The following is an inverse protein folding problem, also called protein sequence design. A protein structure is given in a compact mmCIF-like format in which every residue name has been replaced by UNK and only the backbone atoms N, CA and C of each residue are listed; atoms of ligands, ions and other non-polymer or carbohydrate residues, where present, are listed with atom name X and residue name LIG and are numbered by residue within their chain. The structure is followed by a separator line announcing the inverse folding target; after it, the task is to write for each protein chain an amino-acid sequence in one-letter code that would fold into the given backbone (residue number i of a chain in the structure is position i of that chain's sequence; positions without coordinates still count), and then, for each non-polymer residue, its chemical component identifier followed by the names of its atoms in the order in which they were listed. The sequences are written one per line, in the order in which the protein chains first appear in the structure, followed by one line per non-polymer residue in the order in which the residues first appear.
data_IF_963164501363
#
_entry.id   IF_963164501363
#
_cell.length_a   1.000
_cell.length_b   1.000
_cell.length_c   1.000
_cell.angle_alpha   90.00
_cell.angle_beta   90.00
_cell.angle_gamma   90.00
#
_symmetry.space_group_name_H-M   'P 1'
#
loop_
_entity.id
_entity.type
_entity.pdbx_description
1 polymer ?
#
# COMPACT_ATOMS: atom_id res chain seq x y z
N UNK A 1 9.00 21.74 -26.73
CA UNK A 1 9.19 20.27 -25.87
C UNK A 1 7.91 18.99 -26.15
N UNK A 2 8.42 18.27 -27.08
CA UNK A 2 7.26 17.21 -27.62
C UNK A 2 6.10 16.58 -26.41
N UNK A 3 5.39 16.62 -26.64
CA UNK A 3 3.94 16.51 -25.73
C UNK A 3 4.03 14.90 -25.91
N UNK A 4 5.11 14.29 -25.84
CA UNK A 4 4.86 12.96 -25.86
C UNK A 4 4.97 12.18 -24.13
N UNK A 5 3.87 11.81 -23.58
CA UNK A 5 3.28 11.21 -22.44
C UNK A 5 3.94 9.89 -22.44
N UNK A 6 4.92 9.33 -21.76
CA UNK A 6 4.96 7.96 -22.01
C UNK A 6 4.06 6.86 -21.78
N UNK A 7 4.60 5.92 -21.76
CA UNK A 7 2.64 5.17 -22.40
C UNK A 7 2.50 4.42 -21.04
N UNK A 8 3.54 4.15 -19.99
CA UNK A 8 3.11 3.72 -18.46
C UNK A 8 2.51 4.82 -17.50
N UNK A 9 2.83 6.42 -18.34
CA UNK A 9 2.01 7.28 -17.21
C UNK A 9 0.44 7.67 -18.15
N UNK A 10 0.29 7.33 -19.32
CA UNK A 10 -1.05 7.60 -20.03
C UNK A 10 -2.12 6.63 -19.72
N UNK A 11 -1.05 5.54 -19.66
CA UNK A 11 -2.14 3.97 -18.95
C UNK A 11 -2.40 3.95 -17.53
N UNK A 12 -1.76 4.72 -16.71
CA UNK A 12 -1.78 4.51 -15.18
C UNK A 12 -2.67 5.90 -14.85
N UNK A 13 -2.99 7.15 -15.46
CA UNK A 13 -3.53 8.12 -15.37
C UNK A 13 -4.99 7.58 -16.09
N UNK A 14 -5.38 6.63 -16.81
CA UNK A 14 -6.45 6.11 -17.74
C UNK A 14 -7.02 4.50 -16.80
N UNK A 15 -6.39 4.61 -15.50
CA UNK A 15 -6.95 3.40 -14.38
C UNK A 15 -7.68 4.54 -13.75
N UNK A 16 -9.01 3.68 -13.19
CA UNK A 16 -9.43 4.32 -12.15
C UNK A 16 -9.37 4.95 -10.71
N UNK A 17 -9.18 5.63 -9.85
CA UNK A 17 -8.92 5.81 -8.73
C UNK A 17 -9.75 6.56 -7.46
N UNK A 18 -10.44 6.43 -6.85
CA UNK A 18 -10.85 7.11 -5.72
C UNK A 18 -9.50 7.97 -5.26
N UNK A 19 -10.19 9.24 -4.55
CA UNK A 19 -9.57 10.48 -4.15
C UNK A 19 -9.81 10.42 -2.36
N UNK A 20 -8.66 9.08 -1.76
CA UNK A 20 -8.47 9.43 -0.61
C UNK A 20 -7.30 10.13 0.62
N UNK A 21 -6.77 10.48 -0.49
CA UNK A 21 -5.35 11.21 0.01
C UNK A 21 -6.19 13.25 0.02
N UNK A 22 -5.24 13.61 0.35
CA UNK A 22 -5.13 15.42 0.28
C UNK A 22 -4.47 16.02 -0.42
N UNK A 23 -3.69 15.35 -1.21
CA UNK A 23 -2.89 15.35 -2.55
C UNK A 23 -1.53 14.55 -2.47
N UNK A 24 -0.67 15.22 -2.75
CA UNK A 24 0.60 14.72 -2.98
C UNK A 24 1.48 15.10 -1.14
N UNK A 25 1.46 13.80 -0.68
CA UNK A 25 2.32 13.63 0.47
C UNK A 25 3.36 14.51 0.16
N UNK A 26 3.72 15.61 1.75
CA UNK A 26 5.09 16.75 2.15
C UNK A 26 6.19 15.72 1.69
N UNK A 27 7.12 16.02 1.18
CA UNK A 27 9.01 15.86 1.36
C UNK A 27 9.72 16.96 2.47
N UNK A 28 10.04 15.90 3.28
CA UNK A 28 10.61 17.13 4.73
C UNK A 28 12.32 17.03 4.80
N UNK A 29 12.76 17.67 5.15
CA UNK A 29 14.34 17.38 5.34
C UNK A 29 14.43 17.46 6.31
N UNK A 30 15.52 16.40 6.74
CA UNK A 30 15.37 15.87 8.17
C UNK A 30 17.43 16.39 8.88
N UNK A 31 17.20 17.95 8.64
CA UNK A 31 18.57 18.30 9.12
C UNK A 31 19.32 18.08 10.36
N UNK A 32 18.78 17.36 11.42
CA UNK A 32 19.64 17.14 12.78
C UNK A 32 19.98 15.52 12.62
N UNK A 33 19.13 14.99 11.54
CA UNK A 33 18.58 13.07 11.05
C UNK A 33 20.27 13.55 10.47
N UNK A 34 20.02 14.33 9.17
CA UNK A 34 21.10 14.49 8.19
C UNK A 34 22.45 14.64 8.98
N UNK A 35 22.65 15.34 10.13
CA UNK A 35 23.80 16.04 10.57
C UNK A 35 24.73 14.66 11.53
N UNK A 36 23.43 14.11 12.02
CA UNK A 36 24.07 13.11 12.82
C UNK A 36 24.24 11.85 12.13
N UNK A 37 23.98 11.18 11.00
CA UNK A 37 24.41 10.28 10.05
C UNK A 37 25.25 10.22 9.19
N UNK A 38 25.57 11.81 8.74
CA UNK A 38 26.84 12.24 7.55
C UNK A 38 27.31 13.82 8.50
N UNK A 39 27.83 13.76 9.32
CA UNK A 39 28.79 15.20 10.00
C UNK A 39 29.51 16.12 8.89
N UNK A 40 29.58 15.35 7.56
CA UNK A 40 30.57 15.62 6.97
C UNK A 40 29.36 16.52 5.34
N UNK A 41 28.26 16.04 5.80
CA UNK A 41 27.38 16.59 4.77
C UNK A 41 27.01 15.79 3.44
N UNK A 42 28.04 14.31 3.59
CA UNK A 42 27.42 13.48 1.65
C UNK A 42 26.48 13.12 1.80
N UNK A 43 25.23 12.95 2.94
CA UNK A 43 24.48 12.20 2.76
C UNK A 43 23.22 13.38 3.61
N UNK A 44 22.40 13.44 2.53
CA UNK A 44 20.51 14.73 3.21
C UNK A 44 19.70 13.23 2.98
N UNK A 45 19.08 13.28 3.96
CA UNK A 45 18.18 12.39 4.57
C UNK A 45 16.68 13.43 4.32
N UNK A 46 16.06 12.96 3.83
CA UNK A 46 14.24 13.70 3.37
C UNK A 46 13.67 12.74 4.23
N UNK A 47 11.81 13.03 4.46
CA UNK A 47 11.03 12.01 4.67
C UNK A 47 9.86 12.71 3.69
N UNK A 48 9.22 11.70 3.01
CA UNK A 48 7.75 12.28 2.33
C UNK A 48 7.06 11.18 3.28
N UNK A 49 6.08 12.18 3.73
CA UNK A 49 4.99 11.58 4.84
C UNK A 49 4.07 11.00 4.06
N UNK A 50 3.73 9.82 3.96
CA UNK A 50 2.98 9.11 3.32
C UNK A 50 1.98 8.51 5.06
N UNK A 51 2.69 9.18 6.28
CA UNK A 51 2.13 8.65 7.13
C UNK A 51 0.73 9.82 7.63
N UNK A 52 0.92 11.02 6.83
CA UNK A 52 0.09 12.51 6.92
C UNK A 52 -0.90 12.19 5.58
N UNK A 53 -0.78 11.20 4.67
CA UNK A 53 -1.42 11.50 3.54
C UNK A 53 -3.23 11.81 3.33
N UNK A 54 -4.03 11.44 4.70
CA UNK A 54 -4.91 11.22 4.80
C UNK A 54 -6.31 11.47 6.27
N UNK A 55 -7.02 12.34 5.53
CA UNK A 55 -7.96 12.23 7.25
C UNK A 55 -8.85 10.87 7.14
N UNK A 56 -8.78 9.93 7.09
CA UNK A 56 -9.19 8.54 6.91
C UNK A 56 -8.46 7.95 7.99
N UNK A 57 -8.48 7.87 9.24
CA UNK A 57 -8.33 7.06 10.49
C UNK A 57 -6.55 7.20 10.51
N UNK A 58 -5.93 7.91 10.07
CA UNK A 58 -4.35 7.78 10.19
C UNK A 58 -3.56 7.69 8.66
N UNK A 59 -4.71 7.75 7.86
CA UNK A 59 -4.01 7.17 6.54
C UNK A 59 -3.01 6.15 6.67
N UNK A 60 -2.19 6.73 5.97
CA UNK A 60 -0.85 5.86 5.52
C UNK A 60 -0.61 4.89 4.21
N UNK A 61 0.16 4.03 3.96
CA UNK A 61 0.92 3.62 2.99
C UNK A 61 -0.56 3.02 1.99
N UNK A 62 -1.22 2.26 3.24
CA UNK A 62 -2.15 1.76 2.62
C UNK A 62 -3.08 2.25 1.45
N UNK A 63 -3.62 3.52 2.12
CA UNK A 63 -4.63 4.34 1.49
C UNK A 63 -4.22 4.69 0.20
N UNK A 64 -2.95 5.16 -0.03
CA UNK A 64 -2.59 5.29 -1.37
C UNK A 64 -2.63 4.14 -2.34
N UNK A 65 -2.71 2.87 -1.89
CA UNK A 65 -2.87 1.54 -3.07
C UNK A 65 -4.61 1.50 -3.00
N UNK A 66 -5.45 1.50 -1.67
CA UNK A 66 -6.61 1.51 -1.65
C UNK A 66 -7.62 2.33 -2.63
N UNK A 67 -7.00 4.18 -2.77
CA UNK A 67 -8.03 4.28 -4.05
C UNK A 67 -8.09 3.46 -5.40
N UNK A 68 -7.05 2.77 -5.55
CA UNK A 68 -7.58 1.93 -7.22
C UNK A 68 -8.16 1.26 -7.12
N UNK A 69 -7.93 0.56 -5.43
CA UNK A 69 -9.15 -1.04 -5.72
C UNK A 69 -10.43 -1.23 -5.15
N UNK A 70 -10.49 0.69 -4.43
CA UNK A 70 -12.13 1.04 -3.74
C UNK A 70 -12.56 1.38 -5.13
N UNK A 71 -12.08 2.00 -6.62
CA UNK A 71 -12.60 2.72 -7.84
C UNK A 71 -13.08 1.31 -8.81
N UNK A 72 -12.31 0.43 -8.39
CA UNK A 72 -12.43 -1.10 -8.96
C UNK A 72 -13.60 -1.59 -8.37
N UNK A 73 -13.53 -2.02 -7.02
CA UNK A 73 -14.44 -2.42 -6.28
C UNK A 73 -16.32 -2.19 -6.80
N UNK A 74 -16.34 -0.29 -6.55
CA UNK A 74 -17.14 0.37 -6.85
C UNK A 74 -17.84 -0.14 -8.39
N UNK A 75 -16.52 -0.30 -9.57
CA UNK A 75 -17.40 -0.38 -11.14
C UNK A 75 -17.78 -1.51 -11.30
N UNK A 76 -17.52 -2.92 -10.22
CA UNK A 76 -18.05 -4.05 -9.86
C UNK A 76 -19.48 -3.93 -9.18
N UNK A 77 -19.75 -2.92 -9.02
CA UNK A 77 -21.12 -2.53 -8.07
C UNK A 77 -20.62 -3.84 -6.72
N UNK A 78 -20.10 -3.81 -6.17
CA UNK A 78 -19.65 -4.79 -5.18
C UNK A 78 -19.85 -3.26 -3.66
N UNK A 79 -20.38 -4.07 -3.07
CA UNK A 79 -20.83 -3.64 -1.60
C UNK A 79 -20.11 -3.75 -0.16
N UNK A 80 -19.32 -4.47 -0.13
CA UNK A 80 -18.64 -4.95 0.85
C UNK A 80 -17.10 -5.23 0.42
N UNK A 81 -16.69 -4.51 1.29
CA UNK A 81 -15.00 -4.82 1.42
C UNK A 81 -14.34 -5.97 2.25
N UNK A 82 -13.37 -7.23 2.13
CA UNK A 82 -13.46 -8.08 3.04
C UNK A 82 -11.69 -8.37 2.41
N UNK A 83 -11.51 -8.25 3.83
CA UNK A 83 -9.74 -8.12 4.21
C UNK A 83 -9.57 -8.76 5.53
N UNK A 84 -8.03 -8.86 5.42
CA UNK A 84 -7.27 -9.98 6.98
C UNK A 84 -6.03 -9.09 6.46
N UNK A 85 -5.39 -9.48 8.44
CA UNK A 85 -4.67 -8.88 8.77
C UNK A 85 -4.18 -9.27 9.77
N UNK A 86 -3.42 -8.88 10.84
CA UNK A 86 -2.56 -9.01 12.00
C UNK A 86 -3.44 -8.02 12.74
N UNK A 87 -3.88 -8.12 14.40
CA UNK A 87 -4.51 -7.96 15.18
C UNK A 87 -4.62 -6.46 15.33
N UNK A 88 -2.78 -5.91 14.85
CA UNK A 88 -2.72 -4.73 15.14
C UNK A 88 -2.60 -3.54 13.64
N UNK A 89 -3.23 -4.72 12.75
CA UNK A 89 -2.77 -4.46 11.12
C UNK A 89 -3.27 -3.14 11.07
N UNK A 90 -2.34 -2.26 10.41
CA UNK A 90 -2.88 -0.58 9.88
C UNK A 90 -3.61 -1.17 8.47
N UNK A 91 -3.57 -2.22 7.83
CA UNK A 91 -4.12 -2.64 6.53
C UNK A 91 -5.54 -2.44 6.83
N UNK A 92 -6.24 -3.68 7.77
CA UNK A 92 -7.55 -4.10 8.04
C UNK A 92 -8.00 -2.49 8.82
N UNK A 93 -7.35 -1.67 9.11
CA UNK A 93 -7.76 -0.01 9.63
C UNK A 93 -7.87 0.47 8.59
N UNK A 94 -7.07 0.81 7.51
CA UNK A 94 -7.27 1.43 6.61
C UNK A 94 -8.40 0.72 5.43
N UNK A 95 -8.18 -0.49 5.58
CA UNK A 95 -9.22 -1.15 3.98
C UNK A 95 -10.65 -0.34 5.18
N UNK A 96 -11.11 -0.75 6.52
CA UNK A 96 -12.27 -0.24 7.18
C UNK A 96 -12.65 1.41 6.56
N UNK A 97 -11.64 2.35 7.24
CA UNK A 97 -11.96 3.43 6.64
C UNK A 97 -12.60 3.81 5.68
N UNK A 98 -11.56 3.35 4.33
CA UNK A 98 -11.73 3.69 3.09
C UNK A 98 -13.34 3.09 2.40
N UNK A 99 -13.52 2.02 3.36
CA UNK A 99 -14.61 1.27 2.91
C UNK A 99 -16.26 2.01 3.15
N UNK A 100 -15.98 2.72 4.40
CA UNK A 100 -16.75 3.18 5.20
C UNK A 100 -17.00 4.80 4.96
N UNK A 101 -15.85 5.19 4.43
CA UNK A 101 -15.82 6.47 4.05
C UNK A 101 -16.53 6.27 2.05
N UNK A 102 -16.50 5.15 1.80
CA UNK A 102 -17.18 5.30 0.28
C UNK A 102 -18.38 4.78 0.54
N UNK A 103 -19.08 4.57 1.70
CA UNK A 103 -20.50 3.86 1.75
C UNK A 103 -20.83 2.45 1.52
N UNK A 104 -19.04 1.29 1.60
CA UNK A 104 -19.28 0.30 1.94
C UNK A 104 -19.04 0.05 3.08
N UNK A 105 -20.36 -1.39 2.97
CA UNK A 105 -19.08 -1.93 4.48
C UNK A 105 -18.00 -2.89 4.37
N UNK A 106 -17.18 -2.73 5.97
CA UNK A 106 -15.98 -3.82 5.86
C UNK A 106 -15.99 -4.96 6.65
N UNK A 107 -15.82 -6.10 6.14
CA UNK A 107 -15.82 -7.39 6.82
C UNK A 107 -14.01 -7.76 6.88
N UNK A 108 -13.20 -7.67 8.07
CA UNK A 108 -11.74 -8.00 8.37
C UNK A 108 -11.70 -8.82 9.47
N UNK A 109 -11.16 -9.58 8.81
CA UNK A 109 -10.49 -11.11 9.66
C UNK A 109 -9.17 -10.42 10.29
N UNK A 110 -8.77 -10.97 11.71
CA UNK A 110 -7.86 -10.14 12.14
C UNK A 110 -7.22 -11.61 12.97
N UNK A 111 -5.95 -11.76 12.88
CA UNK A 111 -5.37 -13.02 13.29
C UNK A 111 -4.22 -13.11 14.14
N UNK A 112 -3.87 -13.23 15.01
CA UNK A 112 -2.63 -13.52 15.66
C UNK A 112 -1.41 -13.90 14.87
N UNK A 113 -1.08 -13.01 14.15
CA UNK A 113 0.52 -12.69 13.57
C UNK A 113 2.01 -12.79 14.38
N UNK A 114 1.55 -12.32 15.14
CA UNK A 114 3.36 -11.88 16.26
C UNK A 114 2.80 -12.74 17.20
N UNK A 115 3.54 -13.69 17.98
CA UNK A 115 4.07 -14.55 19.12
C UNK A 115 4.03 -13.53 20.19
N UNK A 116 2.99 -12.39 20.56
CA UNK A 116 3.22 -11.42 21.67
C UNK A 116 1.61 -11.15 22.00
N UNK A 117 1.12 -10.99 23.60
CA UNK A 117 -0.15 -11.07 24.36
C UNK A 117 0.15 -9.95 25.04
N UNK A 118 0.94 -8.86 24.49
CA UNK A 118 0.80 -7.32 25.71
C UNK A 118 -0.97 -7.36 26.03
N UNK A 119 -1.36 -6.52 27.68
CA UNK A 119 -2.63 -6.39 27.73
C UNK A 119 -2.95 -5.69 26.46
N UNK A 120 -4.45 -5.86 26.38
CA UNK A 120 -5.15 -4.56 25.60
C UNK A 120 -4.82 -5.02 23.90
N UNK A 121 -4.36 -6.00 23.57
CA UNK A 121 -3.71 -6.14 22.38
C UNK A 121 -4.84 -5.94 21.48
N UNK A 122 -5.62 -6.87 21.39
CA UNK A 122 -7.19 -6.86 20.99
C UNK A 122 -8.07 -5.55 21.06
N UNK A 123 -7.62 -4.16 21.79
CA UNK A 123 -8.67 -3.96 22.20
C UNK A 123 -8.50 -2.26 22.11
N UNK A 124 -7.08 -2.00 21.51
CA UNK A 124 -6.38 -0.94 21.78
C UNK A 124 -5.77 -0.38 20.15
N UNK A 125 -5.82 0.52 19.67
CA UNK A 125 -5.45 1.00 18.54
C UNK A 125 -5.55 0.66 16.68
N UNK A 126 -4.85 0.39 15.99
CA UNK A 126 -5.84 -0.41 14.55
C UNK A 126 -7.41 -0.90 15.01
N UNK A 127 -7.66 -2.11 15.82
CA UNK A 127 -8.44 -2.88 15.76
C UNK A 127 -9.45 -2.14 16.37
N UNK A 128 -9.21 -1.42 17.35
CA UNK A 128 -10.45 -0.32 18.10
C UNK A 128 -10.32 0.55 17.00
N UNK A 129 -10.16 1.31 16.12
CA UNK A 129 -10.55 1.90 15.21
C UNK A 129 -11.19 1.40 14.16
N UNK A 130 -10.69 0.49 13.75
CA UNK A 130 -11.70 -0.89 12.59
C UNK A 130 -13.02 -0.66 13.48
N UNK A 131 -13.22 -1.33 14.63
CA UNK A 131 -14.46 -1.14 15.46
C UNK A 131 -15.14 -0.01 15.70
N UNK A 132 -14.63 1.17 16.16
CA UNK A 132 -15.09 2.49 16.07
C UNK A 132 -15.82 2.90 14.40
N UNK A 133 -15.33 2.73 13.61
CA UNK A 133 -15.73 3.00 12.32
C UNK A 133 -16.49 1.93 11.84
N UNK A 134 -17.33 0.94 12.28
CA UNK A 134 -18.13 0.38 12.19
C UNK A 134 -17.92 -0.93 11.49
N UNK A 135 -17.07 -1.50 10.85
CA UNK A 135 -16.33 -2.53 10.45
C UNK A 135 -16.67 -3.63 11.26
N UNK A 136 -16.92 -4.64 10.49
CA UNK A 136 -17.18 -6.39 11.11
C UNK A 136 -16.00 -7.22 11.01
N UNK A 137 -15.27 -6.80 12.58
CA UNK A 137 -14.14 -7.11 13.04
C UNK A 137 -14.14 -8.60 13.37
N UNK A 138 -13.60 -9.61 12.99
CA UNK A 138 -13.78 -11.17 13.47
C UNK A 138 -11.99 -11.60 13.51
N UNK A 139 -12.62 -11.41 14.77
CA UNK A 139 -10.84 -12.02 15.46
C UNK A 139 -10.86 -13.31 15.32
N UNK A 140 -9.58 -13.82 14.80
CA UNK A 140 -9.72 -15.35 14.68
C UNK A 140 -8.08 -15.94 15.29
N UNK A 141 -8.50 -16.72 16.15
CA UNK A 141 -7.26 -17.08 17.01
C UNK A 141 -6.56 -18.46 16.50
N UNK A 142 -6.24 -18.57 15.08
CA UNK A 142 -5.48 -19.18 14.42
C UNK A 142 -4.17 -17.87 13.98
N UNK A 143 -2.81 -18.97 13.61
CA UNK A 143 -1.85 -18.38 14.10
C UNK A 143 -1.25 -17.73 12.23
N UNK A 144 -0.35 -16.84 11.94
CA UNK A 144 0.22 -16.68 10.69
C UNK A 144 0.31 -18.19 9.93
N UNK A 145 -0.67 -18.34 8.90
CA UNK A 145 -0.20 -19.30 7.69
C UNK A 145 -0.07 -19.13 6.43
N UNK A 146 0.92 -19.62 5.21
CA UNK A 146 1.29 -19.21 4.34
C UNK A 146 -0.07 -19.50 3.31
N UNK A 147 -0.96 -20.49 3.75
CA UNK A 147 -1.92 -20.58 2.87
C UNK A 147 -3.29 -19.87 3.55
N UNK A 148 -3.29 -18.57 3.10
CA UNK A 148 -4.81 -17.67 3.22
C UNK A 148 -6.01 -19.83 2.89
N UNK A 149 -6.48 -18.70 3.87
CA UNK A 149 -8.02 -18.85 3.06
C UNK A 149 -9.70 -19.89 3.95
N UNK A 150 -9.55 -20.32 4.83
CA UNK A 150 -10.99 -20.71 5.50
C UNK A 150 -11.34 -19.44 5.81
N UNK A 151 -10.89 -18.63 7.24
CA UNK A 151 -11.87 -17.61 8.03
C UNK A 151 -12.53 -16.35 6.83
N UNK A 152 -10.91 -16.33 5.75
CA UNK A 152 -11.51 -14.97 5.04
C UNK A 152 -12.70 -15.71 3.98
N UNK A 153 -12.39 -16.66 3.30
CA UNK A 153 -13.51 -17.36 2.38
C UNK A 153 -14.96 -17.71 2.90
N UNK A 154 -14.91 -17.94 4.29
CA UNK A 154 -15.61 -17.62 5.33
C UNK A 154 -16.69 -16.28 5.40
N UNK A 155 -15.70 -14.90 5.34
CA UNK A 155 -16.05 -14.01 5.62
C UNK A 155 -16.33 -13.72 4.34
N UNK A 156 -16.20 -14.05 3.20
CA UNK A 156 -16.64 -13.71 1.85
C UNK A 156 -17.97 -14.17 1.64
N UNK A 157 -18.14 -15.49 1.79
CA UNK A 157 -19.22 -16.36 1.49
C UNK A 157 -20.37 -15.59 2.80
N UNK A 158 -20.04 -15.93 3.72
CA UNK A 158 -20.79 -14.84 4.30
C UNK A 158 -21.32 -13.55 4.35
N UNK A 159 -20.92 -13.03 3.72
CA UNK A 159 -20.70 -11.26 2.81
C UNK A 159 -22.53 -11.80 1.73
N UNK A 160 -21.73 -12.88 0.76
CA UNK A 160 -23.03 -13.38 -0.29
C UNK A 160 -24.20 -13.86 0.43
N UNK A 161 -23.57 -14.72 1.81
CA UNK A 161 -25.17 -15.63 1.63
C UNK A 161 -26.26 -14.44 2.59
N UNK A 162 -25.78 -13.25 2.93
CA UNK A 162 -26.56 -11.64 3.31
C UNK A 162 -27.20 -10.77 2.15
N UNK A 163 -27.09 -11.80 0.65
CA UNK A 163 -27.23 -11.03 -0.37
C UNK A 163 -26.52 -9.75 -0.19
N UNK A 164 -25.48 -9.63 -0.39
CA UNK A 164 -24.27 -8.99 -0.34
C UNK A 164 -23.03 -9.16 -1.73
N UNK A 165 -22.37 -8.25 -2.17
CA UNK A 165 -21.62 -8.72 -2.87
C UNK A 165 -19.89 -8.25 -2.63
N UNK A 166 -19.22 -9.18 -2.23
CA UNK A 166 -17.96 -8.61 -1.46
C UNK A 166 -16.69 -8.16 -2.56
N UNK A 167 -16.06 -7.70 -2.37
CA UNK A 167 -14.83 -7.43 -2.95
C UNK A 167 -13.42 -7.94 -2.07
N UNK A 168 -12.79 -9.19 -2.14
CA UNK A 168 -11.70 -9.35 -1.34
C UNK A 168 -10.51 -8.51 -2.11
N UNK A 169 -9.95 -8.02 -0.59
CA UNK A 169 -8.94 -7.27 -0.67
C UNK A 169 -7.49 -8.21 0.09
N UNK A 170 -6.53 -8.47 -0.67
CA UNK A 170 -5.87 -9.38 -0.18
C UNK A 170 -5.03 -8.24 1.22
N UNK A 171 -3.65 -9.46 1.39
CA UNK A 171 -3.04 -8.60 3.10
C UNK A 171 -2.13 -7.61 2.60
N UNK A 172 -2.49 -6.35 3.08
CA UNK A 172 -1.70 -4.92 2.53
C UNK A 172 -2.37 -4.42 1.26
N UNK A 173 -2.88 -5.09 0.56
CA UNK A 173 -3.41 -4.61 -0.69
C UNK A 173 -2.69 -5.10 -1.82
N UNK A 174 -1.81 -6.03 -1.46
CA UNK A 174 -0.40 -6.02 -2.44
C UNK A 174 -0.19 -7.69 -3.29
N UNK A 175 -0.99 -8.64 -2.97
CA UNK A 175 -0.70 -9.83 -4.13
C UNK A 175 -2.64 -9.35 -4.88
N UNK A 176 -2.29 -8.50 -5.43
CA UNK A 176 -3.74 -7.66 -6.84
C UNK A 176 -3.06 -6.98 -7.69
N UNK A 177 -3.77 -7.49 -8.49
CA UNK A 177 -3.34 -6.70 -10.14
C UNK A 177 -3.16 -5.13 -9.99
N UNK A 178 -4.03 -4.70 -9.29
CA UNK A 178 -3.75 -2.98 -9.19
C UNK A 178 -2.87 -2.66 -7.74
N UNK A 179 -2.38 -3.66 -7.45
CA UNK A 179 -1.83 -3.27 -5.69
C UNK A 179 -0.23 -2.49 -5.53
N UNK A 180 0.09 -2.24 -7.20
CA UNK A 180 1.30 -1.81 -7.37
C UNK A 180 1.24 -0.07 -7.48
N UNK A 181 0.18 0.22 -8.29
CA UNK A 181 -0.15 1.71 -8.93
C UNK A 181 -0.24 2.66 -8.16
N UNK A 182 -0.68 2.41 -6.69
CA UNK A 182 -0.35 3.53 -5.45
C UNK A 182 0.57 3.91 -5.69
N UNK A 183 2.22 3.33 -5.78
CA UNK A 183 3.41 3.49 -5.18
C UNK A 183 3.75 4.20 -6.67
N UNK A 184 3.67 3.54 -7.72
CA UNK A 184 4.01 4.06 -9.28
C UNK A 184 3.36 5.01 -9.52
N UNK A 185 2.21 5.68 -8.99
CA UNK A 185 1.72 7.18 -8.74
C UNK A 185 2.53 7.64 -7.77
N UNK A 186 3.03 7.08 -6.40
CA UNK A 186 4.22 7.88 -5.99
C UNK A 186 5.52 8.56 -6.12
N UNK A 187 5.80 8.02 -7.36
CA UNK A 187 7.39 8.08 -8.18
C UNK A 187 6.78 9.32 -9.49
N UNK A 188 5.60 9.23 -9.88
CA UNK A 188 5.34 10.36 -10.52
C UNK A 188 4.93 11.62 -9.71
N UNK A 189 4.47 11.71 -8.75
CA UNK A 189 4.03 12.54 -7.89
C UNK A 189 5.55 13.16 -7.14
N UNK A 190 6.76 12.18 -6.80
CA UNK A 190 8.13 12.82 -6.47
C UNK A 190 8.57 13.78 -7.25
N UNK A 191 8.51 13.25 -8.46
CA UNK A 191 8.69 13.75 -9.69
C UNK A 191 8.95 15.20 -10.28
N UNK A 192 7.49 15.16 -10.04
CA UNK A 192 6.68 16.15 -10.03
C UNK A 192 7.23 17.68 -8.40
N UNK A 193 7.42 16.95 -7.10
CA UNK A 193 7.86 17.69 -6.26
C UNK A 193 9.67 17.93 -6.58
N UNK A 194 10.08 17.30 -7.16
CA UNK A 194 11.62 17.15 -7.74
C UNK A 194 11.64 18.43 -8.42
N UNK A 195 10.70 18.26 -9.17
CA UNK A 195 11.10 19.50 -10.80
C UNK A 195 10.86 21.06 -9.87
N UNK A 196 9.80 21.35 -8.65
CA UNK A 196 9.24 22.30 -7.99
C UNK A 196 10.66 22.74 -6.95
N UNK A 197 10.98 21.81 -6.52
CA UNK A 197 12.68 21.75 -5.51
C UNK A 197 13.83 22.16 -5.90
N UNK A 198 13.84 21.78 -7.27
CA UNK A 198 15.33 22.06 -8.27
C UNK A 198 16.31 20.94 -7.25
N UNK A 199 15.69 19.37 -7.34
CA UNK A 199 16.60 18.39 -6.65
C UNK A 199 15.97 17.43 -6.92
N UNK A 200 17.15 16.00 -7.06
CA UNK A 200 16.60 14.64 -7.48
C UNK A 200 16.88 13.73 -6.08
N UNK A 201 16.48 12.77 -6.10
CA UNK A 201 16.53 12.05 -4.80
C UNK A 201 16.61 11.01 -5.40
N UNK A 202 18.00 10.68 -5.19
CA UNK A 202 18.98 9.38 -5.92
C UNK A 202 18.64 8.16 -5.39
N UNK A 203 17.98 7.66 -4.19
CA UNK A 203 18.09 6.97 -3.41
C UNK A 203 16.21 6.48 -2.66
N UNK A 204 15.64 6.31 -2.61
CA UNK A 204 14.17 5.76 -1.93
C UNK A 204 14.52 4.77 -1.09
N UNK A 205 13.82 4.91 0.32
CA UNK A 205 14.78 3.78 1.35
C UNK A 205 12.63 3.31 1.44
N UNK A 206 12.70 2.09 1.70
CA UNK A 206 11.10 1.75 2.13
C UNK A 206 10.97 0.42 3.10
N UNK A 207 10.50 0.34 4.13
CA UNK A 207 9.75 -0.80 4.77
C UNK A 207 9.00 -2.03 3.74
N UNK A 208 9.46 -2.98 3.69
CA UNK A 208 8.68 -4.04 2.95
C UNK A 208 8.80 -5.53 3.82
N UNK A 209 7.28 -5.64 3.80
CA UNK A 209 6.48 -6.97 4.05
C UNK A 209 5.82 -7.81 2.83
N UNK A 210 4.67 -6.99 2.89
CA UNK A 210 3.72 -8.04 1.52
C UNK A 210 4.10 -6.89 0.19
N UNK A 211 4.89 -6.31 -0.14
CA UNK A 211 5.63 -6.19 -1.19
C UNK A 211 5.09 -4.57 -2.11
N UNK A 212 4.20 -4.98 -2.07
CA UNK A 212 3.71 -3.68 -3.22
C UNK A 212 4.16 -2.34 -3.03
N UNK A 213 4.14 -2.12 -1.81
CA UNK A 213 4.46 -0.60 -1.73
C UNK A 213 6.11 -0.26 -2.34
N UNK A 214 6.50 -1.46 -1.92
CA UNK A 214 8.48 -1.37 -2.79
C UNK A 214 8.10 -1.59 -4.63
N UNK A 215 7.43 -2.50 -4.96
CA UNK A 215 7.28 -2.81 -5.99
C UNK A 215 6.81 -1.78 -6.80
N UNK A 216 5.55 -1.09 -6.10
CA UNK A 216 5.21 0.15 -6.89
C UNK A 216 6.51 0.95 -7.19
N UNK A 217 7.10 1.22 -5.82
CA UNK A 217 8.63 1.91 -6.39
C UNK A 217 9.67 1.71 -7.26
N UNK A 218 9.78 0.49 -7.51
CA UNK A 218 10.32 0.10 -8.51
C UNK A 218 9.76 0.28 -9.96
N UNK A 219 8.92 -0.31 -10.17
CA UNK A 219 8.05 -0.22 -11.50
C UNK A 219 8.30 1.01 -11.92
N UNK A 220 7.96 2.47 -10.93
CA UNK A 220 8.00 3.46 -10.95
C UNK A 220 9.55 4.59 -11.40
N UNK A 221 10.28 3.52 -10.36
CA UNK A 221 11.80 4.34 -10.93
C UNK A 221 12.38 3.67 -11.89
N UNK A 222 11.95 2.39 -12.49
CA UNK A 222 12.26 1.75 -13.98
C UNK A 222 11.86 2.72 -14.86
N UNK A 223 10.15 3.26 -14.94
CA UNK A 223 9.79 3.54 -15.85
C UNK A 223 10.19 4.99 -15.98
N UNK A 224 10.83 5.76 -14.95
CA UNK A 224 10.68 7.61 -15.52
C UNK A 224 12.44 7.16 -15.70
N UNK A 225 13.18 6.18 -16.15
CA UNK A 225 14.71 5.58 -16.70
C UNK A 225 15.45 7.11 -15.84
N UNK A 226 15.44 7.35 -15.03
CA UNK A 226 16.44 8.26 -14.40
C UNK A 226 17.44 7.70 -13.25
N UNK A 227 17.43 6.05 -13.23
CA UNK A 227 18.38 5.27 -13.13
C UNK A 227 18.06 5.37 -10.93
N UNK A 228 16.64 6.03 -10.55
CA UNK A 228 16.82 5.78 -8.80
C UNK A 228 17.23 4.86 -8.24
N UNK A 229 17.52 4.46 -7.17
CA UNK A 229 17.55 3.26 -6.42
C UNK A 229 16.55 3.23 -5.51
N UNK A 230 16.25 2.11 -4.89
CA UNK A 230 15.36 1.72 -3.93
C UNK A 230 15.43 0.89 -3.38
N UNK A 231 15.79 0.68 -2.30
CA UNK A 231 16.38 0.08 -1.10
C UNK A 231 15.46 -0.18 -0.06
N UNK A 232 14.76 -1.05 -0.18
CA UNK A 232 13.59 -1.84 0.55
C UNK A 232 14.49 -2.53 1.68
N UNK A 233 14.03 -2.57 3.20
CA UNK A 233 14.02 -2.73 4.42
C UNK A 233 13.08 -4.09 4.55
N UNK A 234 13.36 -5.35 5.03
CA UNK A 234 12.49 -6.22 5.43
C UNK A 234 12.04 -6.12 6.76
N UNK A 235 10.97 -6.34 6.71
CA UNK A 235 10.10 -6.36 8.46
C UNK A 235 9.21 -8.10 8.13
N UNK A 236 9.36 -8.71 7.61
CA UNK A 236 8.79 -9.92 7.28
C UNK A 236 9.60 -10.75 8.62
N UNK A 237 10.84 -10.87 8.67
CA UNK A 237 11.57 -12.03 9.33
C UNK A 237 11.70 -13.12 7.98
N UNK A 238 11.68 -12.52 7.02
CA UNK A 238 11.43 -13.94 5.55
C UNK A 238 11.80 -13.10 4.52
N UNK A 239 13.06 -12.67 4.46
CA UNK A 239 13.60 -11.64 3.44
C UNK A 239 13.30 -12.44 1.91
N UNK A 240 13.72 -13.62 1.76
CA UNK A 240 13.74 -14.39 0.27
C UNK A 240 12.11 -14.61 0.04
N UNK A 241 11.22 -14.69 1.05
CA UNK A 241 9.88 -14.73 0.49
C UNK A 241 9.45 -13.37 0.02
N UNK A 242 9.62 -12.43 1.11
CA UNK A 242 9.29 -10.80 0.58
C UNK A 242 9.79 -10.69 -0.62
N UNK A 243 11.43 -10.66 -1.11
CA UNK A 243 11.78 -10.69 -2.07
C UNK A 243 11.00 -11.21 -3.36
N UNK A 244 10.67 -12.59 -3.20
CA UNK A 244 10.15 -13.00 -4.70
C UNK A 244 8.86 -12.44 -4.82
N UNK A 245 8.33 -11.99 -3.85
CA UNK A 245 6.83 -11.38 -3.83
C UNK A 245 7.18 -10.42 -4.29
N UNK A 246 8.01 -8.89 -3.66
CA UNK A 246 8.32 -7.77 -4.51
C UNK A 246 8.63 -7.94 -6.08
N UNK A 247 9.22 -8.90 -6.34
CA UNK A 247 9.94 -8.74 -7.70
C UNK A 247 8.58 -9.37 -8.76
N UNK A 248 8.05 -10.36 -8.36
CA UNK A 248 6.39 -10.48 -8.77
C UNK A 248 5.74 -9.51 -9.32
N UNK A 249 5.17 -8.88 -8.26
CA UNK A 249 4.44 -8.46 -8.04
C UNK A 249 4.80 -6.50 -9.15
N UNK A 250 6.45 -6.42 -8.92
CA UNK A 250 7.00 -5.11 -9.58
C UNK A 250 6.80 -5.17 -10.98
N UNK A 251 7.21 -7.10 -11.71
CA UNK A 251 6.67 -7.62 -13.13
C UNK A 251 5.53 -7.48 -13.21
N UNK A 252 4.24 -7.70 -12.84
CA UNK A 252 2.77 -7.62 -13.04
C UNK A 252 2.60 -6.15 -13.15
N UNK A 253 3.08 -5.07 -12.79
CA UNK A 253 2.34 -3.86 -12.17
C UNK A 253 3.35 -3.10 -13.60
N UNK A 254 4.59 -3.41 -13.86
CA UNK A 254 5.36 -2.97 -14.78
C UNK A 254 4.52 -3.33 -16.24
N UNK A 255 4.00 -4.40 -16.35
CA UNK A 255 3.46 -5.28 -17.54
C UNK A 255 1.93 -4.49 -18.05
N UNK A 256 1.18 -4.86 -16.94
CA UNK A 256 0.00 -3.83 -16.64
C UNK A 256 0.53 -2.27 -17.21
N UNK A 257 1.51 -1.62 -16.94
CA UNK A 257 1.28 -0.21 -17.35
C UNK A 257 1.86 0.08 -18.91
N UNK A 258 2.71 -0.57 -19.26
CA UNK A 258 3.67 -0.85 -20.55
C UNK A 258 4.32 -2.16 -20.67
N UNK A 259 4.10 -2.77 -21.55
CA UNK A 259 4.44 -4.53 -22.26
C UNK A 259 5.74 -4.40 -22.56
N UNK A 260 6.42 -3.41 -22.35
CA UNK A 260 8.31 -3.01 -22.78
C UNK A 260 8.29 -2.97 -21.21
N UNK A 261 8.34 -2.55 -20.39
CA UNK A 261 9.01 -2.07 -19.16
C UNK A 261 9.46 -3.61 -18.73
N UNK A 262 10.85 -3.42 -18.58
CA UNK A 262 11.43 -4.65 -17.60
C UNK A 262 11.91 -4.17 -16.77
N UNK A 263 11.36 -5.00 -15.15
CA UNK A 263 12.36 -5.35 -13.64
C UNK A 263 13.55 -5.84 -13.87
N UNK A 264 14.12 -5.34 -13.52
CA UNK A 264 15.54 -6.43 -13.73
C UNK A 264 15.66 -7.03 -12.25
N UNK A 265 16.17 -7.87 -12.18
CA UNK A 265 16.73 -9.10 -10.87
C UNK A 265 17.49 -8.17 -10.03
N UNK A 266 18.33 -7.48 -10.01
CA UNK A 266 19.19 -6.53 -9.26
C UNK A 266 18.98 -5.36 -9.33
#
# INVERSE_FOLDING_TARGET
MNGYTPDYLAKLKSIPKEKFLFGPSPVQYLPRLSKELSPEGGVKVWAKRDDCNSGLAYGGNKVRKLEYLVADAKKQGCDTLVSVGGVQSNHTRAVTAVATASGLKAVTVQEKWVPINPPLYDKTGNILLSRLMGGEVRLNQEGFHIGHKEATKEAVESVKAKGGKPYYVPAGASDHELGGLGFTNFVVELAEQEAQMGLFFDTLIVCSVTGSSHAGLLTGAVAEGKGRKVIGIDASGKPAETKSQITRIARNTAKLLDPSLEIPDS
#
